data_IF_389027512430
#
_entry.id   IF_389027512430
#
_cell.length_a   1.000
_cell.length_b   1.000
_cell.length_c   1.000
_cell.angle_alpha   90.00
_cell.angle_beta   90.00
_cell.angle_gamma   90.00
#
_symmetry.space_group_name_H-M   'P 1'
#
loop_
_entity.id
_entity.type
_entity.pdbx_description
1 polymer ?
#
# COMPACT_ATOMS: atom_id res chain seq x y z
N UNK A 1 11.61 5.00 4.78
CA UNK A 1 10.33 4.56 4.31
C UNK A 1 10.82 4.65 2.58
N UNK A 2 10.87 5.78 1.65
CA UNK A 2 11.46 6.09 0.57
C UNK A 2 12.33 5.19 0.06
N UNK A 3 13.97 5.44 0.46
CA UNK A 3 14.88 4.87 0.50
C UNK A 3 14.84 3.44 0.58
N UNK A 4 14.19 2.79 1.38
CA UNK A 4 13.65 1.35 1.24
C UNK A 4 13.02 0.54 0.33
N UNK A 5 11.96 1.78 -0.50
CA UNK A 5 11.03 0.96 -1.25
C UNK A 5 11.63 1.14 -2.43
N UNK A 6 12.74 2.15 -3.01
CA UNK A 6 13.88 2.14 -4.23
C UNK A 6 14.57 0.91 -4.21
N UNK A 7 15.28 0.99 -2.73
CA UNK A 7 16.35 -0.51 -2.86
C UNK A 7 15.18 -1.69 -3.05
N UNK A 8 14.24 -1.80 -2.59
CA UNK A 8 12.95 -2.92 -3.10
C UNK A 8 12.50 -3.21 -4.20
N UNK A 9 12.79 -2.08 -5.00
CA UNK A 9 12.21 -1.95 -6.33
C UNK A 9 13.24 -2.05 -7.51
N UNK A 10 14.73 -2.23 -7.23
CA UNK A 10 15.70 -2.15 -8.38
C UNK A 10 15.34 -3.53 -8.87
N UNK A 11 16.15 -3.51 -9.85
CA UNK A 11 16.34 -4.68 -11.00
C UNK A 11 15.00 -5.01 -11.35
N UNK A 12 14.37 -4.08 -11.63
CA UNK A 12 12.65 -4.64 -12.66
C UNK A 12 13.12 -4.20 -13.66
N UNK A 13 12.88 -4.93 -15.14
CA UNK A 13 12.93 -4.19 -16.21
C UNK A 13 11.56 -4.49 -17.04
N UNK A 14 11.32 -4.41 -18.23
CA UNK A 14 9.93 -4.71 -19.48
C UNK A 14 9.26 -5.77 -19.52
N UNK A 15 9.81 -6.92 -18.52
CA UNK A 15 9.38 -8.42 -18.44
C UNK A 15 8.62 -8.36 -17.56
N UNK A 16 9.16 -7.44 -16.26
CA UNK A 16 8.98 -7.92 -14.76
C UNK A 16 7.28 -8.22 -14.79
N UNK A 17 7.24 -9.00 -13.89
CA UNK A 17 5.42 -8.91 -13.64
C UNK A 17 5.43 -8.67 -11.84
N UNK A 18 5.09 -7.73 -11.29
CA UNK A 18 5.18 -7.32 -10.28
C UNK A 18 3.47 -7.77 -9.44
N UNK A 19 4.12 -8.55 -8.47
CA UNK A 19 2.77 -9.08 -7.50
C UNK A 19 3.29 -8.42 -6.43
N UNK A 20 1.43 -7.83 -6.34
CA UNK A 20 1.43 -6.92 -4.92
C UNK A 20 0.83 -8.16 -3.85
N UNK A 21 1.24 -8.38 -2.66
CA UNK A 21 0.52 -9.03 -1.72
C UNK A 21 0.50 -7.68 -0.59
N UNK A 22 -0.98 -7.09 -0.66
CA UNK A 22 -0.77 -6.29 0.26
C UNK A 22 -2.10 -6.75 1.55
N UNK A 23 -1.25 -6.91 2.49
CA UNK A 23 -1.34 -7.42 3.87
C UNK A 23 -1.76 -6.15 5.40
N UNK A 24 -3.13 -6.09 4.90
CA UNK A 24 -3.30 -4.24 5.53
C UNK A 24 -3.25 -4.58 6.89
N UNK A 25 -2.66 -5.85 8.06
CA UNK A 25 -1.75 -5.52 9.17
C UNK A 25 -0.67 -5.00 8.91
N UNK A 26 -0.10 -4.60 8.13
CA UNK A 26 1.18 -3.93 8.27
C UNK A 26 0.98 -2.25 8.38
N UNK A 27 0.09 -2.09 8.30
CA UNK A 27 -0.56 -0.40 8.36
C UNK A 27 -0.47 -0.01 10.31
N UNK A 28 -0.38 0.98 11.08
CA UNK A 28 -0.43 1.09 11.77
C UNK A 28 -2.00 1.24 12.92
N UNK A 29 -2.06 0.43 13.75
CA UNK A 29 -3.26 -0.06 14.54
C UNK A 29 -4.22 1.38 14.88
N UNK A 30 -3.18 2.27 14.96
CA UNK A 30 -3.61 3.55 15.18
C UNK A 30 -5.12 4.29 14.13
N UNK A 31 -4.82 3.90 12.69
CA UNK A 31 -5.13 3.85 11.37
C UNK A 31 -5.70 2.85 11.00
N UNK A 32 -5.38 1.63 11.04
CA UNK A 32 -6.44 0.40 10.49
C UNK A 32 -6.45 -0.32 11.42
N UNK A 33 -7.43 -0.12 12.39
CA UNK A 33 -7.80 -1.16 13.85
C UNK A 33 -8.49 -2.58 13.39
N UNK A 34 -9.04 -2.70 11.81
CA UNK A 34 -9.65 -3.71 11.55
C UNK A 34 -8.91 -5.09 10.60
N UNK A 35 -7.84 -5.36 11.54
CA UNK A 35 -7.60 -6.58 11.10
C UNK A 35 -7.53 -7.74 12.65
N UNK A 36 -7.08 -8.55 12.16
CA UNK A 36 -7.23 -9.91 12.98
C UNK A 36 -6.09 -9.62 14.26
N UNK A 37 -4.55 -9.49 14.01
CA UNK A 37 -3.85 -9.46 14.79
C UNK A 37 -2.83 -7.87 14.60
N UNK A 38 -2.96 -7.09 15.47
CA UNK A 38 -2.08 -5.58 15.59
C UNK A 38 -0.93 -5.63 15.77
N UNK A 39 -0.15 -5.31 15.17
CA UNK A 39 1.15 -4.54 15.11
C UNK A 39 1.45 -2.70 15.31
N UNK A 40 2.09 -2.44 16.39
CA UNK A 40 1.98 -1.23 17.04
C UNK A 40 3.47 -0.93 16.15
N UNK A 41 3.41 0.77 15.22
CA UNK A 41 4.76 1.14 14.70
C UNK A 41 4.56 0.86 13.44
N UNK A 42 3.93 0.51 12.75
CA UNK A 42 3.45 0.74 11.48
C UNK A 42 3.71 1.76 10.60
N UNK A 43 3.37 1.96 9.10
CA UNK A 43 3.25 2.94 8.91
C UNK A 43 2.09 3.86 8.68
N UNK A 44 2.09 5.39 8.95
CA UNK A 44 1.21 6.07 8.78
C UNK A 44 0.45 6.10 7.36
N UNK A 45 -0.59 6.65 7.32
CA UNK A 45 -1.54 6.63 6.22
C UNK A 45 -0.11 7.45 4.69
N UNK A 46 0.47 8.04 4.99
CA UNK A 46 1.16 9.02 4.15
C UNK A 46 2.30 8.10 3.76
N UNK A 47 2.90 7.46 4.72
CA UNK A 47 3.82 6.61 4.59
C UNK A 47 3.21 5.48 3.20
N UNK A 48 2.20 4.68 4.18
CA UNK A 48 1.39 3.47 2.88
C UNK A 48 1.35 4.54 1.61
N UNK A 49 0.65 5.35 1.57
CA UNK A 49 0.62 6.10 0.17
C UNK A 49 1.34 6.15 -0.55
N UNK A 50 2.55 6.85 -0.16
CA UNK A 50 4.07 6.99 -0.76
C UNK A 50 3.91 5.33 -1.31
N UNK A 51 4.23 4.40 -0.12
CA UNK A 51 4.41 2.91 -0.84
C UNK A 51 3.96 2.51 -2.06
N UNK A 52 2.61 2.66 -2.09
CA UNK A 52 1.75 2.30 -2.70
C UNK A 52 1.68 3.28 -4.29
N UNK A 53 2.39 4.25 -4.50
CA UNK A 53 2.27 5.63 -5.21
C UNK A 53 3.81 5.02 -5.99
N UNK A 54 4.75 4.74 -5.07
CA UNK A 54 6.22 3.89 -6.02
C UNK A 54 5.85 2.61 -6.20
N UNK A 55 5.06 1.70 -5.85
CA UNK A 55 4.57 0.57 -6.90
C UNK A 55 4.03 1.04 -8.21
N UNK A 56 2.96 1.94 -7.89
CA UNK A 56 2.03 2.55 -9.20
C UNK A 56 3.32 2.79 -10.39
N UNK A 57 4.29 3.55 -9.80
CA UNK A 57 5.16 4.00 -10.64
C UNK A 57 5.87 3.67 -11.65
N UNK A 58 5.96 2.35 -10.47
CA UNK A 58 6.59 1.27 -11.77
C UNK A 58 6.41 0.98 -13.50
N UNK A 59 5.05 0.86 -13.15
CA UNK A 59 4.26 0.74 -14.50
C UNK A 59 4.22 -1.12 -14.65
N UNK A 60 4.71 -2.01 -13.56
CA UNK A 60 4.82 -3.28 -13.58
C UNK A 60 3.37 -4.31 -12.53
N UNK A 61 2.99 -3.57 -11.72
CA UNK A 61 1.95 -4.00 -11.31
C UNK A 61 1.02 -4.92 -12.66
N UNK A 62 1.39 -6.22 -12.03
CA UNK A 62 0.23 -7.27 -12.70
C UNK A 62 -0.99 -7.83 -12.11
N UNK A 63 -0.40 -8.14 -10.89
CA UNK A 63 -1.48 -8.62 -9.96
C UNK A 63 -1.28 -8.29 -8.49
N UNK A 64 -2.46 -8.13 -7.85
CA UNK A 64 -2.45 -7.86 -6.04
C UNK A 64 -3.37 -8.81 -5.44
N UNK A 65 -3.24 -9.16 -4.05
CA UNK A 65 -4.76 -9.47 -3.49
C UNK A 65 -4.20 -9.05 -2.13
N UNK A 66 -5.41 -8.81 -1.22
CA UNK A 66 -5.37 -8.18 0.11
C UNK A 66 -5.58 -9.01 0.50
N UNK A 67 -5.16 -8.97 1.99
CA UNK A 67 -5.01 -9.77 2.94
C UNK A 67 -5.32 -9.59 4.65
N UNK A 68 -6.35 -10.66 5.44
CA UNK A 68 -5.88 -9.49 6.74
C UNK A 68 -6.82 -8.63 7.58
N UNK A 69 -7.74 -8.02 6.03
CA UNK A 69 -8.68 -7.34 6.56
C UNK A 69 -10.04 -8.01 7.54
N UNK A 70 -10.31 -7.56 8.77
CA UNK A 70 -11.26 -8.07 9.05
C UNK A 70 -12.38 -6.81 10.09
N UNK A 71 -13.76 -6.74 9.19
CA UNK A 71 -14.63 -5.94 9.21
C UNK A 71 -14.97 -6.28 10.58
N UNK A 72 -14.99 -7.03 11.46
CA UNK A 72 -15.45 -7.60 13.15
C UNK A 72 -14.41 -6.70 13.61
N UNK A 73 -13.59 -6.34 13.40
CA UNK A 73 -12.30 -6.12 14.88
C UNK A 73 -12.60 -4.25 14.47
N UNK A 74 -13.08 -3.84 12.82
CA UNK A 74 -12.98 -2.48 12.36
C UNK A 74 -14.08 -1.55 13.63
N UNK A 75 -13.62 -0.15 13.39
CA UNK A 75 -14.33 0.97 13.80
C UNK A 75 -15.05 1.95 12.41
N UNK A 76 -15.96 1.74 12.49
CA UNK A 76 -16.99 2.30 11.31
C UNK A 76 -16.22 2.09 10.08
N UNK A 77 -16.09 1.24 10.18
CA UNK A 77 -15.46 0.69 8.37
C UNK A 77 -14.32 1.56 8.32
N UNK A 78 -13.29 2.09 8.77
CA UNK A 78 -12.43 3.05 9.01
C UNK A 78 -11.24 2.29 8.23
N UNK A 79 -10.87 0.95 8.23
CA UNK A 79 -9.79 0.23 7.90
C UNK A 79 -10.07 -0.14 6.48
N UNK A 80 -11.48 -0.28 6.49
CA UNK A 80 -11.71 -0.76 4.86
C UNK A 80 -11.79 0.82 3.87
N UNK A 81 -12.06 1.53 4.57
CA UNK A 81 -11.83 2.91 3.62
C UNK A 81 -10.62 3.24 3.53
N UNK A 82 -10.07 2.82 4.48
CA UNK A 82 -8.60 3.28 4.12
C UNK A 82 -7.81 2.02 2.84
N UNK A 83 -7.92 0.85 3.18
CA UNK A 83 -7.64 -0.25 2.07
C UNK A 83 -8.13 0.31 0.94
N UNK A 84 -9.39 0.76 0.72
CA UNK A 84 -10.10 1.05 -0.63
C UNK A 84 -8.90 2.19 -1.40
N UNK A 85 -8.77 3.50 -0.19
CA UNK A 85 -7.52 4.58 -0.21
C UNK A 85 -6.24 4.42 -1.66
N UNK A 86 -5.92 3.10 -0.41
CA UNK A 86 -4.53 3.17 -1.00
C UNK A 86 -4.30 2.25 -2.49
N UNK A 87 -5.23 1.19 -2.26
CA UNK A 87 -5.72 0.30 -3.50
C UNK A 87 -5.83 1.31 -4.94
N UNK A 88 -6.40 2.58 -4.81
CA UNK A 88 -6.45 3.58 -5.76
C UNK A 88 -5.35 4.02 -5.56
N UNK A 89 -4.44 4.58 -5.00
CA UNK A 89 -3.22 4.64 -5.14
C UNK A 89 -2.55 3.84 -5.98
N UNK A 90 -2.43 2.53 -5.86
CA UNK A 90 -1.50 1.55 -6.53
C UNK A 90 -2.25 1.12 -7.84
N UNK A 91 -3.31 1.87 -8.52
CA UNK A 91 -3.70 1.46 -9.72
C UNK A 91 -3.68 3.35 -9.98
N UNK A 92 -2.87 3.79 -9.52
CA UNK A 92 -2.05 5.52 -9.88
C UNK A 92 -2.77 6.66 -9.60
N UNK A 93 -3.96 6.56 -8.73
CA UNK A 93 -4.05 8.06 -7.89
C UNK A 93 -3.17 8.26 -7.03
N UNK A 94 -2.74 9.61 -7.76
CA UNK A 94 -1.55 10.69 -6.79
C UNK A 94 -2.14 11.28 -6.11
N UNK A 95 -1.70 11.56 -5.20
CA UNK A 95 -2.12 12.79 -3.82
C UNK A 95 -0.80 13.52 -3.90
N UNK A 96 -0.08 12.97 -4.10
CA UNK A 96 1.69 13.80 -3.59
C UNK A 96 1.95 14.45 -5.68
N UNK A 97 2.28 15.74 -5.00
CA UNK A 97 3.07 16.00 -5.82
C UNK A 97 4.59 15.88 -6.80
N UNK A 98 4.36 14.75 -7.69
CA UNK A 98 5.52 14.02 -8.21
C UNK A 98 5.96 13.91 -9.39
N UNK A 99 6.92 14.20 -10.04
CA UNK A 99 7.33 14.06 -11.66
C UNK A 99 6.49 12.44 -11.78
N UNK A 100 5.61 12.68 -13.05
CA UNK A 100 5.23 11.23 -13.47
C UNK A 100 6.65 10.05 -13.91
N UNK A 101 6.21 9.16 -13.97
CA UNK A 101 7.29 7.96 -13.85
C UNK A 101 7.25 8.12 -15.74
N UNK A 102 8.46 8.16 -16.06
CA UNK A 102 9.36 8.28 -17.85
C UNK A 102 8.98 6.90 -18.58
#
# INVERSE_FOLDING_TARGET
MKRAMEEALEGMDVDTHLHVSFDVDFLDPSIAPGVGTTVPGGPNYREAQLVMEMIADTGRVGSIDIVELNPAFDDHNRTGKLAVDLIESLFGKSTLMRPAAA
#
